data_IF_432025809849
#
_entry.id   IF_432025809849
#
_cell.length_a   1.000
_cell.length_b   1.000
_cell.length_c   1.000
_cell.angle_alpha   90.00
_cell.angle_beta   90.00
_cell.angle_gamma   90.00
#
_symmetry.space_group_name_H-M   'P 1'
#
loop_
_entity.id
_entity.type
_entity.pdbx_description
1 polymer ?
#
# COMPACT_ATOMS: atom_id res chain seq x y z
N UNK A 1 66.80 8.62 3.47
CA UNK A 1 67.76 7.37 3.21
C UNK A 1 67.25 6.67 4.57
N UNK A 2 66.73 5.04 3.75
CA UNK A 2 66.61 4.15 5.33
C UNK A 2 65.69 4.73 6.22
N UNK A 3 64.63 3.60 6.89
CA UNK A 3 64.45 2.24 6.98
C UNK A 3 64.89 1.37 8.44
N UNK A 4 63.43 1.04 9.07
CA UNK A 4 63.55 -0.12 9.43
C UNK A 4 63.60 0.40 11.12
N UNK A 5 62.21 -0.32 12.02
CA UNK A 5 61.89 -1.73 11.94
C UNK A 5 61.30 -1.86 12.88
N UNK A 6 59.65 -2.74 12.62
CA UNK A 6 59.08 -3.55 13.85
C UNK A 6 59.36 -4.38 14.66
N UNK A 7 59.13 -4.51 15.89
CA UNK A 7 59.28 -5.94 16.85
C UNK A 7 60.17 -5.86 17.57
N UNK A 8 59.28 -4.95 19.17
CA UNK A 8 60.04 -5.25 20.60
C UNK A 8 59.36 -4.74 21.50
N UNK A 9 58.46 -5.17 21.88
CA UNK A 9 58.47 -5.66 23.26
C UNK A 9 57.21 -6.09 23.81
N UNK A 10 56.62 -7.16 24.01
CA UNK A 10 55.55 -7.94 24.30
C UNK A 10 55.42 -7.72 26.00
N UNK A 11 56.96 -7.36 26.88
CA UNK A 11 57.32 -7.69 27.63
C UNK A 11 57.05 -6.80 28.90
N UNK A 12 56.49 -5.40 28.54
CA UNK A 12 55.96 -4.36 30.01
C UNK A 12 54.74 -4.77 30.43
N UNK A 13 53.85 -6.09 29.88
CA UNK A 13 52.43 -6.47 30.59
C UNK A 13 52.47 -7.81 31.48
N UNK A 14 53.68 -8.44 31.92
CA UNK A 14 53.60 -9.36 32.88
C UNK A 14 54.66 -9.18 34.15
N UNK A 15 54.21 -7.92 35.23
CA UNK A 15 54.57 -7.83 36.47
C UNK A 15 54.17 -6.85 37.18
N UNK A 16 53.03 -6.75 37.23
CA UNK A 16 52.59 -6.21 38.42
C UNK A 16 51.48 -7.61 39.22
N UNK A 17 52.22 -8.62 39.62
CA UNK A 17 51.87 -8.87 40.71
C UNK A 17 52.82 -9.22 41.95
N UNK A 18 52.31 -8.81 43.32
CA UNK A 18 52.85 -9.35 44.63
C UNK A 18 52.08 -8.47 45.15
N UNK A 19 51.31 -8.26 46.24
CA UNK A 19 51.30 -7.91 47.90
C UNK A 19 50.32 -6.73 47.84
N UNK A 20 49.53 -7.15 48.50
CA UNK A 20 49.17 -6.98 50.11
C UNK A 20 47.38 -7.47 50.35
N UNK A 21 47.28 -8.54 51.71
CA UNK A 21 46.08 -8.77 51.77
C UNK A 21 45.36 -7.84 52.57
N UNK A 22 43.71 -7.54 52.54
CA UNK A 22 43.13 -7.48 53.32
C UNK A 22 41.67 -8.29 53.17
N UNK A 23 41.35 -8.92 54.18
CA UNK A 23 40.17 -9.35 55.11
C UNK A 23 38.49 -9.08 54.26
N UNK A 24 37.94 -9.91 54.20
CA UNK A 24 36.86 -9.99 54.66
C UNK A 24 35.69 -9.54 54.32
N UNK A 25 34.68 -9.40 53.85
CA UNK A 25 33.27 -8.53 54.04
C UNK A 25 32.13 -9.70 52.67
N UNK A 26 31.93 -10.57 52.91
CA UNK A 26 30.70 -11.19 52.31
C UNK A 26 29.55 -10.11 51.44
N UNK A 27 29.29 -9.64 50.88
CA UNK A 27 28.19 -8.83 50.58
C UNK A 27 27.31 -9.85 49.61
N UNK A 28 25.91 -9.47 49.72
CA UNK A 28 25.33 -10.73 48.66
C UNK A 28 25.48 -9.90 47.32
N UNK A 29 25.56 -9.98 46.65
CA UNK A 29 25.63 -9.54 44.97
C UNK A 29 24.16 -9.35 44.67
N UNK A 30 23.25 -8.67 44.75
CA UNK A 30 21.48 -8.92 43.70
C UNK A 30 22.11 -8.12 42.96
N UNK A 31 22.25 -9.55 41.76
CA UNK A 31 21.81 -9.99 40.46
C UNK A 31 21.00 -8.22 40.38
N UNK A 32 21.52 -7.22 40.18
CA UNK A 32 20.63 -6.26 39.28
C UNK A 32 20.91 -6.82 37.84
N UNK A 33 19.41 -6.90 37.07
CA UNK A 33 18.76 -7.00 35.96
C UNK A 33 19.82 -6.17 35.46
N UNK A 34 20.33 -6.76 33.90
CA UNK A 34 20.58 -6.11 32.99
C UNK A 34 18.96 -5.20 32.36
N UNK A 35 18.94 -4.27 32.34
CA UNK A 35 17.79 -3.80 31.56
C UNK A 35 18.00 -3.90 30.38
N UNK A 36 17.36 -5.02 29.65
CA UNK A 36 17.49 -5.20 28.32
C UNK A 36 16.78 -3.35 28.06
N UNK A 37 17.99 -3.37 27.22
CA UNK A 37 17.23 -1.99 25.88
C UNK A 37 16.43 -2.93 25.10
N UNK A 38 15.46 -3.89 25.43
CA UNK A 38 14.49 -3.82 24.34
C UNK A 38 14.14 -2.93 23.41
N UNK A 39 15.18 -2.50 22.23
CA UNK A 39 14.84 -1.94 21.02
C UNK A 39 13.73 -2.85 20.43
N UNK A 40 12.75 -1.92 20.90
CA UNK A 40 11.54 -2.14 20.23
C UNK A 40 11.89 -2.52 18.61
N UNK A 41 11.48 -3.72 18.23
CA UNK A 41 12.02 -4.51 16.92
C UNK A 41 10.91 -3.95 16.08
N UNK A 42 10.81 -2.82 15.20
CA UNK A 42 10.25 -2.24 14.14
C UNK A 42 10.21 -3.71 13.16
N UNK A 43 8.97 -3.63 12.90
CA UNK A 43 8.57 -4.68 12.02
C UNK A 43 8.17 -4.00 10.75
N UNK A 44 8.95 -4.53 9.66
CA UNK A 44 8.48 -4.09 8.29
C UNK A 44 7.91 -5.07 7.30
N UNK A 45 6.73 -4.19 7.02
CA UNK A 45 5.46 -5.13 6.34
C UNK A 45 5.74 -3.97 4.88
N UNK A 46 5.80 -5.24 3.85
CA UNK A 46 5.58 -4.43 2.07
C UNK A 46 4.14 -5.15 2.00
N UNK A 47 3.74 -4.35 0.98
CA UNK A 47 2.42 -4.12 0.33
C UNK A 47 2.29 -4.39 -0.91
N UNK A 48 2.11 -5.62 -1.56
CA UNK A 48 1.87 -5.31 -2.99
C UNK A 48 1.28 -5.04 -3.52
N UNK A 49 0.75 -3.89 -4.70
CA UNK A 49 -0.09 -3.69 -5.20
C UNK A 49 -0.59 -4.05 -6.59
N UNK A 50 -1.91 -4.54 -6.91
CA UNK A 50 -2.26 -4.70 -8.31
C UNK A 50 -3.22 -3.22 -8.59
N UNK A 51 -2.87 -2.63 -9.55
CA UNK A 51 -3.56 -1.49 -10.15
C UNK A 51 -4.17 -1.81 -11.09
N UNK A 52 -5.35 -2.20 -10.87
CA UNK A 52 -6.44 -1.86 -12.23
C UNK A 52 -7.17 -0.70 -12.68
N UNK A 53 -7.50 -0.79 -13.57
CA UNK A 53 -7.97 0.41 -14.53
C UNK A 53 -9.04 -0.11 -15.41
N UNK A 54 -10.09 0.55 -15.00
CA UNK A 54 -11.14 0.43 -15.91
C UNK A 54 -11.56 1.35 -17.20
N UNK A 55 -12.48 0.90 -17.76
CA UNK A 55 -12.73 1.26 -19.20
C UNK A 55 -12.67 3.26 -19.17
N UNK A 56 -13.60 3.38 -17.63
CA UNK A 56 -13.52 4.88 -18.01
C UNK A 56 -12.86 5.87 -17.43
N UNK A 57 -11.65 5.29 -17.10
CA UNK A 57 -10.26 5.97 -17.34
C UNK A 57 -9.79 6.05 -18.46
N UNK A 58 -9.46 4.79 -19.15
CA UNK A 58 -9.25 4.65 -20.45
C UNK A 58 -9.62 5.39 -21.00
N UNK A 59 -11.22 5.84 -21.18
CA UNK A 59 -11.95 6.68 -22.73
C UNK A 59 -11.66 8.15 -22.02
N UNK A 60 -11.65 8.69 -20.90
CA UNK A 60 -11.01 10.22 -20.29
C UNK A 60 -9.47 10.29 -21.03
N UNK A 61 -8.94 9.50 -20.55
CA UNK A 61 -7.44 9.31 -21.44
C UNK A 61 -7.37 9.39 -22.61
N UNK A 62 -8.23 8.30 -23.26
CA UNK A 62 -8.15 8.49 -25.22
C UNK A 62 -9.12 9.55 -25.45
N UNK A 63 -9.96 10.25 -24.82
CA UNK A 63 -10.69 11.38 -25.48
C UNK A 63 -9.43 12.74 -25.23
N UNK A 64 -8.71 12.61 -24.06
CA UNK A 64 -8.22 13.76 -24.10
C UNK A 64 -6.46 14.21 -24.69
N UNK A 65 -6.40 12.72 -25.99
CA UNK A 65 -5.12 12.66 -26.40
C UNK A 65 -5.47 12.45 -28.34
N UNK A 66 -5.24 14.19 -28.94
CA UNK A 66 -5.32 14.38 -30.39
C UNK A 66 -4.56 13.25 -30.70
N UNK A 67 -4.68 12.32 -31.26
CA UNK A 67 -3.94 11.61 -32.19
C UNK A 67 -4.58 10.95 -33.56
N UNK A 68 -4.54 10.80 -34.71
CA UNK A 68 -5.37 10.68 -35.98
C UNK A 68 -4.53 8.93 -35.89
N UNK A 69 -3.50 8.68 -35.36
CA UNK A 69 -3.24 7.08 -35.82
C UNK A 69 -3.86 5.90 -34.64
N UNK A 70 -4.86 5.63 -34.50
CA UNK A 70 -5.66 4.82 -33.73
C UNK A 70 -4.57 3.50 -33.14
N UNK A 71 -4.14 3.19 -33.44
CA UNK A 71 -2.94 1.89 -32.85
C UNK A 71 -1.68 3.19 -32.24
N UNK A 72 -1.23 4.14 -32.40
CA UNK A 72 0.02 4.86 -31.51
C UNK A 72 -0.99 5.74 -30.66
N UNK A 73 -2.17 5.98 -30.85
CA UNK A 73 -3.43 6.73 -29.87
C UNK A 73 -3.19 5.56 -28.50
N UNK A 74 -3.74 3.99 -29.29
CA UNK A 74 -3.90 3.66 -27.67
C UNK A 74 -2.89 2.89 -27.20
N UNK A 75 -1.58 3.31 -27.30
CA UNK A 75 -0.26 3.04 -26.78
C UNK A 75 0.10 3.84 -26.10
N UNK A 76 0.29 5.21 -26.15
CA UNK A 76 -0.37 6.61 -25.63
C UNK A 76 -0.58 6.89 -24.79
N UNK A 77 -2.05 6.40 -24.43
CA UNK A 77 -3.63 6.02 -23.69
C UNK A 77 -2.81 5.61 -22.51
N UNK A 78 -2.23 4.02 -23.00
CA UNK A 78 -2.00 2.84 -21.70
C UNK A 78 -0.50 3.61 -21.07
N UNK A 79 0.68 4.19 -21.69
CA UNK A 79 2.01 4.90 -21.03
C UNK A 79 1.47 5.64 -20.29
N UNK A 80 0.68 7.18 -20.36
CA UNK A 80 0.33 8.22 -19.70
C UNK A 80 -0.82 7.84 -18.46
N UNK A 81 -1.44 6.69 -18.52
CA UNK A 81 -1.93 6.02 -17.49
C UNK A 81 -1.49 5.15 -16.69
N UNK A 82 -0.25 4.83 -17.33
CA UNK A 82 0.68 4.10 -16.18
C UNK A 82 1.38 4.88 -15.37
N UNK A 83 2.30 6.08 -16.40
CA UNK A 83 2.30 7.20 -15.25
C UNK A 83 1.86 7.54 -14.53
N UNK A 84 0.72 8.47 -14.77
CA UNK A 84 -0.50 9.25 -14.05
C UNK A 84 -0.69 8.34 -12.81
N UNK A 85 -0.45 6.78 -12.68
CA UNK A 85 -1.11 5.78 -11.58
C UNK A 85 0.36 5.60 -10.80
N UNK A 86 1.31 5.30 -11.60
CA UNK A 86 2.55 5.01 -10.75
C UNK A 86 2.94 6.25 -9.98
N UNK A 87 2.23 7.39 -10.25
CA UNK A 87 2.82 8.46 -9.05
C UNK A 87 1.39 8.93 -8.49
N UNK A 88 0.00 7.91 -8.31
CA UNK A 88 -0.78 7.89 -7.36
C UNK A 88 -0.55 6.95 -6.01
N UNK A 89 0.27 5.82 -6.84
CA UNK A 89 0.69 4.88 -6.05
C UNK A 89 2.02 5.10 -4.93
N UNK A 90 2.69 6.23 -5.80
CA UNK A 90 4.13 6.68 -4.76
C UNK A 90 3.50 7.89 -4.02
N UNK A 91 2.56 8.44 -4.47
CA UNK A 91 1.79 9.72 -3.10
C UNK A 91 1.16 8.42 -2.30
N UNK A 92 0.40 7.49 -2.64
CA UNK A 92 0.18 6.56 -1.38
C UNK A 92 0.95 5.99 -0.68
N UNK A 93 1.93 5.74 -1.38
CA UNK A 93 3.44 4.91 -0.57
C UNK A 93 4.32 6.11 0.65
N UNK A 94 4.21 7.50 0.00
CA UNK A 94 4.77 8.66 0.66
C UNK A 94 3.32 8.74 2.58
N UNK A 95 2.58 8.72 1.89
CA UNK A 95 1.55 8.83 3.00
C UNK A 95 1.85 7.47 4.05
N UNK A 96 2.04 6.35 3.71
CA UNK A 96 2.03 5.24 4.73
C UNK A 96 3.63 5.49 5.23
N UNK A 97 4.58 6.13 4.63
CA UNK A 97 6.14 6.52 5.49
C UNK A 97 5.61 7.54 6.31
N UNK A 98 4.41 8.39 6.23
CA UNK A 98 4.97 9.50 6.90
C UNK A 98 3.62 9.02 8.72
N UNK A 99 3.55 7.51 8.99
CA UNK A 99 3.09 6.93 10.19
C UNK A 99 4.20 6.84 11.23
N UNK A 100 3.93 7.65 11.87
CA UNK A 100 5.14 7.87 13.40
C UNK A 100 4.35 6.74 14.29
N UNK A 101 5.04 5.41 14.06
CA UNK A 101 5.00 4.45 14.71
C UNK A 101 6.37 3.48 15.16
N UNK A 102 6.76 3.54 16.64
CA UNK A 102 7.98 2.94 16.45
C UNK A 102 7.82 1.40 16.23
N UNK A 103 6.77 0.74 16.13
CA UNK A 103 6.81 -0.58 16.00
C UNK A 103 6.60 -0.95 14.28
N UNK A 104 6.06 -0.46 13.92
CA UNK A 104 5.57 -0.63 12.19
C UNK A 104 6.05 0.47 11.69
N UNK A 105 6.24 -0.51 10.64
CA UNK A 105 6.99 0.26 9.07
C UNK A 105 5.99 -0.05 7.68
N UNK A 106 5.15 0.69 7.30
CA UNK A 106 4.80 -0.20 5.57
C UNK A 106 4.64 0.73 4.36
N UNK A 107 5.39 -0.47 3.54
CA UNK A 107 5.67 0.08 1.98
C UNK A 107 5.34 -0.50 1.31
N UNK A 108 4.69 0.57 0.59
CA UNK A 108 3.67 0.20 -0.66
C UNK A 108 4.30 -0.39 -1.67
N UNK A 109 4.42 -1.30 -2.79
CA UNK A 109 5.24 -1.60 -3.72
C UNK A 109 3.98 -2.16 -4.83
N UNK A 110 4.42 -1.20 -6.03
CA UNK A 110 3.16 -1.78 -7.35
C UNK A 110 4.24 -2.80 -8.40
N UNK A 111 3.08 -3.91 -7.86
CA UNK A 111 3.58 -5.20 -8.06
C UNK A 111 3.21 -5.49 -9.53
N UNK A 112 1.88 -5.13 -10.04
CA UNK A 112 1.04 -5.20 -10.92
C UNK A 112 0.09 -4.09 -11.66
N UNK A 113 -0.13 -4.16 -13.20
CA UNK A 113 -0.60 -3.25 -13.60
C UNK A 113 -1.74 -3.41 -15.12
N UNK A 114 -2.95 -3.54 -15.03
CA UNK A 114 -3.83 -4.11 -16.27
C UNK A 114 -5.01 -2.90 -16.14
N UNK A 115 -5.34 -2.86 -17.77
CA UNK A 115 -5.65 -1.83 -18.56
C UNK A 115 -6.71 -2.51 -19.06
N UNK A 116 -7.95 -2.46 -18.72
CA UNK A 116 -9.56 -3.16 -18.98
C UNK A 116 -9.87 -1.74 -20.36
N UNK A 117 -9.55 -1.85 -21.20
CA UNK A 117 -9.88 -0.65 -22.33
C UNK A 117 -11.42 -0.74 -22.68
N UNK A 118 -12.03 -1.42 -21.84
CA UNK A 118 -13.78 -1.92 -22.42
C UNK A 118 -14.55 -2.28 -21.33
N UNK A 119 -15.40 -2.16 -21.25
CA UNK A 119 -16.15 -1.93 -20.05
C UNK A 119 -16.45 -3.95 -20.15
N UNK A 120 -16.54 -4.93 -21.57
CA UNK A 120 -17.44 -5.88 -20.98
C UNK A 120 -15.18 -6.62 -21.26
N UNK A 121 -14.57 -6.28 -20.91
CA UNK A 121 -13.24 -6.95 -20.72
C UNK A 121 -12.68 -6.83 -19.33
N UNK A 122 -13.78 -6.09 -18.54
CA UNK A 122 -13.77 -6.54 -16.86
C UNK A 122 -15.43 -6.75 -16.60
N UNK A 123 -15.51 -7.69 -16.02
CA UNK A 123 -16.72 -8.38 -15.48
C UNK A 123 -17.70 -8.10 -14.88
N UNK A 124 -18.64 -7.02 -15.42
CA UNK A 124 -19.43 -6.22 -14.58
C UNK A 124 -21.15 -6.99 -14.47
N UNK A 125 -20.78 -8.26 -14.04
CA UNK A 125 -21.69 -9.54 -13.73
C UNK A 125 -22.88 -8.85 -12.52
N UNK A 126 -22.21 -8.12 -11.80
CA UNK A 126 -23.70 -7.47 -11.09
C UNK A 126 -23.63 -5.98 -10.77
N UNK A 127 -22.59 -5.05 -11.36
CA UNK A 127 -22.62 -3.39 -11.99
C UNK A 127 -22.73 -3.46 -12.87
N UNK A 128 -23.52 -1.64 -13.01
CA UNK A 128 -24.45 -1.30 -14.36
C UNK A 128 -23.52 0.00 -14.32
N UNK A 129 -23.32 0.61 -15.44
CA UNK A 129 -22.86 1.85 -15.45
C UNK A 129 -24.21 2.59 -16.42
N UNK A 130 -24.30 3.79 -15.73
CA UNK A 130 -25.96 4.28 -15.71
C UNK A 130 -25.70 5.81 -15.87
N UNK A 131 -25.76 6.86 -16.97
CA UNK A 131 -25.75 8.07 -16.89
C UNK A 131 -26.85 8.94 -16.32
N UNK A 132 -26.38 9.80 -15.60
CA UNK A 132 -27.46 10.87 -14.52
C UNK A 132 -26.56 11.91 -15.14
N UNK A 133 -27.40 12.75 -15.60
CA UNK A 133 -27.44 14.96 -15.99
C UNK A 133 -25.53 14.67 -17.02
N UNK A 134 -25.27 14.05 -17.62
CA UNK A 134 -24.69 13.84 -18.97
C UNK A 134 -22.92 12.79 -18.00
N UNK A 135 -23.28 12.52 -16.75
CA UNK A 135 -22.36 11.88 -16.55
C UNK A 135 -22.53 10.51 -16.20
N UNK A 136 -20.98 9.69 -16.49
CA UNK A 136 -21.42 8.06 -15.83
C UNK A 136 -21.08 7.60 -14.74
N UNK A 137 -21.72 6.36 -13.94
CA UNK A 137 -22.22 6.68 -12.92
C UNK A 137 -21.74 4.64 -12.64
N UNK A 138 -21.66 4.28 -11.32
CA UNK A 138 -21.69 3.05 -11.01
C UNK A 138 -21.74 2.92 -9.76
N UNK A 139 -22.44 1.86 -9.32
CA UNK A 139 -22.98 1.45 -7.83
C UNK A 139 -21.76 0.82 -7.11
N UNK A 140 -21.07 1.42 -6.07
CA UNK A 140 -19.86 0.50 -5.21
C UNK A 140 -20.18 -0.83 -4.66
N UNK A 141 -21.22 -0.98 -4.22
CA UNK A 141 -21.35 -2.31 -3.64
C UNK A 141 -21.31 -3.81 -4.64
N UNK A 142 -22.25 -3.48 -5.67
CA UNK A 142 -22.22 -4.46 -6.59
C UNK A 142 -20.74 -4.33 -7.34
N UNK A 143 -20.44 -3.20 -7.53
CA UNK A 143 -19.01 -3.32 -8.08
C UNK A 143 -17.72 -3.56 -7.91
N UNK A 144 -17.58 -3.71 -6.26
CA UNK A 144 -17.00 -4.62 -5.20
C UNK A 144 -16.97 -6.24 -5.36
N UNK A 145 -18.54 -6.10 -5.25
CA UNK A 145 -18.49 -7.85 -5.47
C UNK A 145 -18.42 -8.27 -6.77
N UNK A 146 -18.11 -7.42 -8.21
CA UNK A 146 -17.31 -7.72 -9.43
C UNK A 146 -15.66 -8.13 -8.91
N UNK A 147 -15.15 -7.05 -8.67
CA UNK A 147 -13.97 -6.87 -8.20
C UNK A 147 -13.48 -8.33 -7.60
N UNK A 148 -14.11 -8.75 -6.41
CA UNK A 148 -14.25 -9.65 -6.07
C UNK A 148 -13.90 -10.93 -6.64
N UNK A 149 -15.28 -11.09 -7.24
CA UNK A 149 -15.10 -12.17 -8.46
C UNK A 149 -14.27 -12.18 -9.27
N UNK A 150 -13.48 -11.47 -9.96
CA UNK A 150 -12.46 -10.93 -10.74
C UNK A 150 -11.20 -11.43 -10.44
N UNK A 151 -10.79 -11.16 -8.93
CA UNK A 151 -9.56 -11.13 -8.27
C UNK A 151 -10.08 -12.94 -7.97
N UNK A 152 -10.79 -13.35 -7.47
CA UNK A 152 -11.29 -14.91 -7.20
C UNK A 152 -11.09 -15.81 -8.76
N UNK A 153 -11.36 -15.04 -9.80
CA UNK A 153 -11.39 -16.44 -10.89
C UNK A 153 -10.46 -16.05 -11.89
N UNK A 154 -10.15 -14.99 -12.42
CA UNK A 154 -8.76 -14.40 -12.89
C UNK A 154 -7.74 -13.96 -12.27
N UNK A 155 -8.01 -13.12 -11.48
CA UNK A 155 -6.89 -12.51 -10.74
C UNK A 155 -5.56 -13.50 -10.50
N UNK A 156 -5.30 -14.57 -10.30
CA UNK A 156 -4.75 -15.31 -9.81
C UNK A 156 -3.78 -15.92 -10.72
N UNK A 157 -4.46 -15.47 -12.12
CA UNK A 157 -3.90 -16.25 -13.21
C UNK A 157 -3.24 -14.47 -13.75
N UNK A 158 -3.64 -13.45 -13.93
CA UNK A 158 -3.71 -12.60 -14.44
C UNK A 158 -2.32 -11.40 -13.64
N UNK A 159 -2.55 -11.52 -12.74
CA UNK A 159 -1.85 -10.56 -11.72
C UNK A 159 -1.14 -11.66 -10.62
N UNK A 160 -0.51 -12.13 -10.73
CA UNK A 160 0.02 -13.52 -9.16
C UNK A 160 0.72 -12.28 -8.29
N UNK A 161 0.79 -12.90 -7.18
CA UNK A 161 1.70 -12.52 -5.77
C UNK A 161 1.11 -11.37 -5.46
N UNK A 162 -0.04 -10.60 -5.75
CA UNK A 162 0.06 -9.46 -4.82
C UNK A 162 -1.18 -9.21 -3.42
N UNK A 163 -1.09 -8.38 -2.39
CA UNK A 163 -1.43 -8.28 -1.20
C UNK A 163 -2.50 -7.97 -1.40
N UNK A 164 -2.78 -6.61 -2.45
CA UNK A 164 -4.21 -5.78 -2.13
C UNK A 164 -4.38 -5.40 -4.20
N UNK A 165 -5.23 -5.64 -4.57
CA UNK A 165 -5.87 -4.84 -5.72
C UNK A 165 -6.62 -3.87 -5.26
N UNK A 166 -6.39 -2.86 -6.49
CA UNK A 166 -6.73 -1.42 -6.24
C UNK A 166 -8.00 -0.84 -7.63
N UNK A 167 -8.41 -1.12 -7.91
CA UNK A 167 -9.51 -0.54 -8.94
C UNK A 167 -9.93 0.70 -8.87
N UNK A 168 -8.93 1.62 -10.06
CA UNK A 168 -9.72 2.61 -10.26
C UNK A 168 -10.86 2.81 -11.12
N UNK A 169 -11.61 3.88 -11.07
CA UNK A 169 -12.70 4.10 -11.83
C UNK A 169 -12.91 5.70 -12.34
N UNK A 170 -12.81 5.98 -13.63
CA UNK A 170 -13.50 7.09 -13.98
C UNK A 170 -14.78 7.27 -13.95
N UNK A 171 -15.64 6.50 -13.32
CA UNK A 171 -17.05 6.65 -13.23
C UNK A 171 -17.19 7.20 -11.48
N UNK A 172 -18.52 8.07 -11.41
CA UNK A 172 -18.78 8.57 -10.81
C UNK A 172 -19.68 7.11 -9.24
N UNK A 173 -18.87 7.03 -8.24
CA UNK A 173 -19.39 6.30 -7.46
C UNK A 173 -20.82 6.49 -6.99
N UNK A 174 -21.33 5.54 -6.22
CA UNK A 174 -22.66 5.70 -5.31
C UNK A 174 -22.66 4.37 -4.66
N UNK A 175 -23.60 4.80 -3.24
CA UNK A 175 -24.04 3.64 -2.43
C UNK A 175 -25.73 3.14 -2.58
N UNK A 176 -26.19 3.96 -2.36
CA UNK A 176 -27.71 3.90 -1.72
C UNK A 176 -28.96 4.68 -3.01
N UNK A 177 -28.05 6.12 -3.03
CA UNK A 177 -28.97 6.76 -4.05
C UNK A 177 -27.65 7.52 -5.32
N UNK A 178 -28.02 8.25 -6.42
CA UNK A 178 -26.80 9.08 -7.01
C UNK A 178 -26.91 10.52 -6.83
N UNK A 179 -28.29 10.80 -6.35
CA UNK A 179 -28.22 12.27 -5.29
C UNK A 179 -27.06 12.71 -4.41
N UNK A 180 -26.90 11.37 -3.64
CA UNK A 180 -26.33 11.57 -2.29
C UNK A 180 -25.00 10.77 -2.21
N UNK A 181 -24.20 11.53 -3.51
CA UNK A 181 -22.65 10.61 -4.01
C UNK A 181 -21.48 11.10 -3.41
N UNK A 182 -21.84 11.24 -2.43
CA UNK A 182 -20.64 11.47 -1.69
C UNK A 182 -19.38 10.56 -1.24
N UNK A 183 -19.40 9.13 -2.10
CA UNK A 183 -18.88 8.01 -1.74
C UNK A 183 -17.51 8.10 -3.18
N UNK A 184 -16.13 8.35 -2.52
CA UNK A 184 -15.08 8.25 -3.45
C UNK A 184 -14.64 6.76 -3.36
N UNK A 185 -14.65 5.97 -2.69
CA UNK A 185 -13.93 4.61 -2.43
C UNK A 185 -14.58 3.59 -1.86
N UNK A 186 -14.62 2.38 -1.70
CA UNK A 186 -14.98 1.26 -0.84
C UNK A 186 -13.93 0.17 -0.94
N UNK A 187 -13.65 -0.21 0.46
CA UNK A 187 -13.02 -1.46 0.42
C UNK A 187 -13.66 -2.46 1.86
N UNK A 188 -13.36 -3.80 1.75
CA UNK A 188 -13.58 -4.37 2.99
C UNK A 188 -12.53 -4.09 4.23
N UNK A 189 -12.84 -4.47 5.15
CA UNK A 189 -11.94 -3.79 6.59
C UNK A 189 -11.08 -5.32 6.58
N UNK A 190 -9.98 -5.43 6.88
CA UNK A 190 -9.05 -6.52 7.59
C UNK A 190 -9.17 -7.70 6.30
N UNK A 191 -8.79 -7.00 5.07
CA UNK A 191 -8.70 -7.95 3.99
C UNK A 191 -7.45 -8.18 3.27
N UNK A 192 -6.32 -7.73 3.47
CA UNK A 192 -5.62 -7.58 2.88
C UNK A 192 -4.30 -9.25 2.92
N UNK A 193 -4.71 -9.96 3.61
CA UNK A 193 -4.63 -11.27 3.74
C UNK A 193 -5.61 -12.22 3.77
N UNK A 194 -6.80 -11.65 3.20
CA UNK A 194 -7.75 -12.95 2.47
C UNK A 194 -7.61 -12.66 1.01
N UNK A 195 -8.28 -14.15 0.72
CA UNK A 195 -8.07 -14.32 -0.70
C UNK A 195 -8.88 -13.56 -2.11
N UNK A 196 -10.05 -13.22 -1.27
CA UNK A 196 -10.78 -12.54 -2.21
C UNK A 196 -11.21 -11.16 -1.56
N UNK A 197 -11.01 -10.28 -0.27
CA UNK A 197 -11.23 -9.28 0.18
C UNK A 197 -10.38 -8.41 -0.15
N UNK A 198 -9.24 -9.02 -0.37
CA UNK A 198 -8.18 -7.81 -0.56
C UNK A 198 -8.41 -6.76 -1.88
N UNK A 199 -9.49 -6.27 -2.24
CA UNK A 199 -9.64 -5.51 -2.77
C UNK A 199 -10.17 -4.06 -2.21
N UNK A 200 -9.88 -2.75 -3.39
CA UNK A 200 -10.82 -1.72 -2.73
C UNK A 200 -10.79 -0.97 -4.32
N UNK A 201 -12.21 -0.38 -4.89
CA UNK A 201 -12.18 0.54 -5.55
C UNK A 201 -12.46 2.20 -5.45
N UNK A 202 -11.65 2.97 -6.25
CA UNK A 202 -11.46 4.18 -6.05
C UNK A 202 -12.12 5.23 -7.38
N UNK A 203 -12.95 5.91 -7.15
CA UNK A 203 -13.37 6.79 -7.80
C UNK A 203 -11.81 8.08 -8.53
N UNK A 204 -11.48 7.82 -9.16
CA UNK A 204 -10.37 9.00 -9.90
C UNK A 204 -10.96 10.39 -10.21
N UNK A 205 -10.18 10.91 -9.55
CA UNK A 205 -11.45 13.07 -9.71
C UNK A 205 -9.41 13.63 -10.02
N UNK A 206 -9.16 14.09 -9.18
CA UNK A 206 -7.58 15.26 -9.23
C UNK A 206 -6.61 14.47 -8.48
N UNK A 207 -5.53 14.47 -8.57
CA UNK A 207 -4.23 13.39 -8.45
C UNK A 207 -4.42 13.63 -6.70
N UNK A 208 -4.49 14.69 -6.07
CA UNK A 208 -4.20 14.78 -4.40
C UNK A 208 -6.00 14.11 -4.22
N UNK A 209 -6.78 13.69 -4.37
CA UNK A 209 -8.17 13.34 -3.57
C UNK A 209 -7.47 11.81 -4.45
N UNK A 210 -7.51 11.75 -5.54
CA UNK A 210 -7.29 9.88 -5.47
C UNK A 210 -6.12 9.53 -4.55
N UNK A 211 -5.05 9.97 -4.26
CA UNK A 211 -4.14 9.72 -3.43
C UNK A 211 -4.54 9.82 -1.96
N UNK A 212 -5.30 10.48 -1.38
CA UNK A 212 -6.12 10.18 -0.40
C UNK A 212 -7.22 9.38 -0.36
N UNK A 213 -7.88 9.10 -1.51
CA UNK A 213 -8.62 7.92 -1.17
C UNK A 213 -8.29 6.99 -1.00
N UNK A 214 -7.19 6.24 -1.97
CA UNK A 214 -6.54 5.08 -2.10
C UNK A 214 -5.53 4.86 -1.09
N UNK A 215 -5.27 5.64 -0.78
CA UNK A 215 -4.41 5.77 0.96
C UNK A 215 -5.64 5.13 2.08
N UNK A 216 -6.98 5.62 2.13
CA UNK A 216 -7.83 5.49 3.44
C UNK A 216 -8.46 4.11 2.80
N UNK A 217 -9.01 3.42 1.41
CA UNK A 217 -9.56 2.60 1.07
C UNK A 217 -8.11 1.65 1.48
N UNK A 218 -6.87 1.40 1.53
CA UNK A 218 -5.90 0.71 1.78
C UNK A 218 -5.78 0.49 3.28
N UNK A 219 -6.01 1.43 3.96
CA UNK A 219 -6.51 1.47 5.45
C UNK A 219 -7.41 0.96 5.70
N UNK A 220 -8.61 1.04 5.27
CA UNK A 220 -9.39 -0.17 5.76
C UNK A 220 -9.18 -1.46 5.66
N UNK A 221 -8.13 -1.92 4.34
CA UNK A 221 -8.03 -2.86 4.54
C UNK A 221 -7.18 -3.55 5.11
N UNK A 222 -6.19 -2.71 5.38
CA UNK A 222 -5.21 -3.29 6.83
C UNK A 222 -5.77 -2.90 8.01
N UNK A 223 -7.19 -2.97 8.29
CA UNK A 223 -8.14 -3.45 9.63
C UNK A 223 -8.17 -1.57 10.11
N UNK A 224 -7.74 -0.77 9.87
CA UNK A 224 -8.33 0.90 10.21
C UNK A 224 -9.71 0.82 10.10
N UNK A 225 -10.25 1.68 11.65
CA UNK A 225 -11.55 2.02 11.18
C UNK A 225 -11.47 3.25 10.95
N UNK A 226 -13.00 4.25 10.66
CA UNK A 226 -12.55 5.76 10.57
C UNK A 226 -12.28 6.45 11.82
N UNK A 227 -11.44 7.41 11.50
CA UNK A 227 -11.58 8.28 12.38
C UNK A 227 -13.07 9.22 13.12
N UNK A 228 -13.13 9.26 14.36
CA UNK A 228 -14.55 9.84 15.12
C UNK A 228 -15.59 8.92 14.89
N UNK A 229 -15.70 7.83 14.83
CA UNK A 229 -16.51 6.75 14.88
C UNK A 229 -15.73 6.26 16.11
N UNK A 230 -16.05 6.34 16.80
CA UNK A 230 -15.88 5.65 18.37
C UNK A 230 -16.08 4.49 18.37
N UNK A 231 -15.20 3.68 18.89
CA UNK A 231 -15.30 2.22 18.85
C UNK A 231 -16.50 1.42 19.44
N UNK A 232 -17.73 1.62 18.89
CA UNK A 232 -18.86 1.51 18.88
C UNK A 232 -19.55 0.39 18.25
N UNK A 233 -18.85 -0.82 18.94
CA UNK A 233 -19.62 -2.55 18.56
C UNK A 233 -19.38 -2.98 17.37
N UNK A 234 -18.45 -4.00 17.25
CA UNK A 234 -18.69 -5.25 16.65
C UNK A 234 -20.15 -5.77 16.59
#
# INVERSE_FOLDING_TARGET
TRSKNIGEDIHARLRRFRGIERQSEVRPHQYKGAKENSRQLRHEYFVKIAVLIDSGIYDLYASSLQSNDSHGKSEDVRLKIREAYSHIINGVNLRYKTIEDPSISITIILQHFKIFQREFLFPHKLSKVITHKGKKYINAKPYSGDLKHWVQTYGKKMVPAFDHAMLFTGYGLYADSIENNGLSGLSPYNGVCDEIKKVSIIQSTHYSRTVLTAAHELGHNLGAMHDGTGDAND
#
